data_IF_677211771113
#
_entry.id   IF_677211771113
#
_cell.length_a   1.000
_cell.length_b   1.000
_cell.length_c   1.000
_cell.angle_alpha   90.00
_cell.angle_beta   90.00
_cell.angle_gamma   90.00
#
_symmetry.space_group_name_H-M   'P 1'
#
loop_
_entity.id
_entity.type
_entity.pdbx_description
1 polymer ?
#
# COMPACT_ATOMS: atom_id res chain seq x y z
N UNK A 1 -1.67 41.59 17.71
CA UNK A 1 -1.85 40.72 17.48
C UNK A 1 -1.47 39.37 18.54
N UNK A 2 -2.32 38.10 18.46
CA UNK A 2 -1.13 37.29 19.39
C UNK A 2 -0.34 36.42 18.63
N UNK A 3 1.03 36.36 19.03
CA UNK A 3 2.25 36.02 18.37
C UNK A 3 2.32 34.04 19.11
N UNK A 4 1.95 33.49 17.63
CA UNK A 4 2.66 32.09 18.01
C UNK A 4 3.52 31.30 17.39
N UNK A 5 3.95 30.66 17.78
CA UNK A 5 5.45 29.91 17.24
C UNK A 5 4.71 28.13 16.66
N UNK A 6 5.37 28.14 15.56
CA UNK A 6 4.39 26.86 15.06
C UNK A 6 6.09 25.92 14.86
N UNK A 7 7.01 26.13 15.01
CA UNK A 7 8.10 25.32 14.40
C UNK A 7 7.96 23.98 14.67
N UNK A 8 6.88 23.73 16.16
CA UNK A 8 7.19 22.00 15.91
C UNK A 8 5.44 21.38 15.43
N UNK A 9 5.06 21.97 14.28
CA UNK A 9 3.70 21.10 13.79
C UNK A 9 5.15 20.35 12.71
N UNK A 10 6.24 21.09 12.28
CA UNK A 10 6.76 19.93 10.98
C UNK A 10 7.44 18.48 11.84
N UNK A 11 8.31 18.93 12.76
CA UNK A 11 8.61 18.01 14.07
C UNK A 11 7.42 16.89 14.48
N UNK A 12 6.35 17.42 14.74
CA UNK A 12 5.15 16.65 14.53
C UNK A 12 4.54 15.90 13.89
N UNK A 13 4.71 16.18 12.53
CA UNK A 13 4.01 15.45 11.90
C UNK A 13 5.26 14.04 11.34
N UNK A 14 6.46 14.52 11.74
CA UNK A 14 7.69 13.49 11.48
C UNK A 14 7.51 12.56 11.86
N UNK A 15 7.20 12.64 13.85
CA UNK A 15 7.06 11.46 14.55
C UNK A 15 5.75 10.94 14.03
N UNK A 16 4.73 11.49 13.65
CA UNK A 16 3.49 10.95 13.12
C UNK A 16 3.76 9.97 12.66
N UNK A 17 4.23 10.18 11.19
CA UNK A 17 4.86 9.59 10.37
C UNK A 17 5.84 8.47 10.42
N UNK A 18 6.98 8.57 11.16
CA UNK A 18 7.20 7.46 12.23
C UNK A 18 6.86 6.09 12.90
N UNK A 19 5.85 6.81 13.50
CA UNK A 19 5.33 6.02 13.99
C UNK A 19 4.29 5.10 12.98
N UNK A 20 3.60 5.80 12.42
CA UNK A 20 2.55 5.01 11.07
C UNK A 20 3.84 3.83 10.64
N UNK A 21 4.83 3.94 10.27
CA UNK A 21 5.56 3.85 9.13
C UNK A 21 6.20 2.30 10.20
N UNK A 22 6.61 2.63 11.57
CA UNK A 22 6.70 1.34 12.66
C UNK A 22 5.51 0.62 12.54
N UNK A 23 4.07 1.38 12.75
CA UNK A 23 2.86 0.11 12.94
C UNK A 23 2.56 -0.61 11.43
N UNK A 24 3.05 -0.09 10.18
CA UNK A 24 3.23 -1.01 9.24
C UNK A 24 4.06 -2.39 9.38
N UNK A 25 4.89 -2.12 9.58
CA UNK A 25 6.09 -2.95 9.75
C UNK A 25 5.63 -4.19 10.73
N UNK A 26 4.98 -3.47 12.13
CA UNK A 26 4.77 -4.98 13.14
C UNK A 26 3.51 -5.25 12.19
N UNK A 27 2.82 -4.77 11.44
CA UNK A 27 1.61 -5.31 10.74
C UNK A 27 1.84 -6.42 9.98
N UNK A 28 3.07 -6.20 9.21
CA UNK A 28 3.16 -6.43 8.26
C UNK A 28 4.23 -7.75 9.00
N UNK A 29 4.89 -8.02 9.44
CA UNK A 29 5.66 -8.84 10.27
C UNK A 29 4.54 -10.10 11.03
N UNK A 30 3.15 -9.38 11.61
CA UNK A 30 2.19 -10.05 11.99
C UNK A 30 1.42 -11.33 10.87
N UNK A 31 1.00 -10.52 10.02
CA UNK A 31 0.61 -11.27 8.51
C UNK A 31 1.51 -11.91 7.84
N UNK A 32 2.83 -11.11 7.51
CA UNK A 32 3.33 -12.41 7.09
C UNK A 32 4.01 -13.88 7.87
N UNK A 33 4.04 -13.74 9.05
CA UNK A 33 3.88 -15.09 9.97
C UNK A 33 2.92 -16.07 10.13
N UNK A 34 1.53 -15.62 9.79
CA UNK A 34 0.30 -16.24 9.83
C UNK A 34 -0.12 -16.61 8.11
N UNK A 35 0.63 -16.03 7.01
CA UNK A 35 0.15 -16.51 5.90
C UNK A 35 -0.18 -17.45 5.69
N UNK A 36 -1.22 -18.15 4.71
CA UNK A 36 -1.39 -19.49 4.18
C UNK A 36 -0.81 -19.50 2.87
N UNK A 37 -0.21 -20.71 2.16
CA UNK A 37 -0.10 -20.93 1.07
C UNK A 37 -0.62 -21.24 0.16
N UNK A 38 -1.50 -21.63 -0.86
CA UNK A 38 -2.05 -22.03 -1.61
C UNK A 38 -2.01 -22.07 -2.67
N UNK A 39 -1.85 -23.07 -3.85
CA UNK A 39 -2.51 -23.64 -4.85
C UNK A 39 -3.05 -23.90 -5.49
N UNK A 40 -3.58 -23.04 -6.25
CA UNK A 40 -4.85 -23.35 -7.29
C UNK A 40 -4.03 -23.95 -8.70
N UNK A 41 -5.12 -25.26 -9.72
CA UNK A 41 -4.81 -25.81 -10.35
C UNK A 41 -6.10 -25.11 -10.96
N UNK A 42 -6.29 -25.29 -12.86
CA UNK A 42 -7.21 -25.36 -13.60
C UNK A 42 -7.87 -23.33 -13.48
N UNK A 43 -7.04 -22.47 -12.41
CA UNK A 43 -7.78 -21.29 -12.42
C UNK A 43 -8.00 -20.22 -13.84
N UNK A 44 -9.25 -19.88 -13.58
CA UNK A 44 -9.74 -18.80 -14.74
C UNK A 44 -8.53 -17.36 -14.54
N UNK A 45 -8.68 -17.31 -15.85
CA UNK A 45 -7.88 -15.89 -15.96
C UNK A 45 -8.75 -14.91 -16.45
N UNK A 46 -9.12 -14.06 -15.72
CA UNK A 46 -9.91 -12.83 -16.03
C UNK A 46 -9.40 -11.49 -15.99
N UNK A 47 -7.81 -11.10 -16.07
CA UNK A 47 -7.14 -9.92 -16.03
C UNK A 47 -7.97 -8.83 -16.78
N UNK A 48 -7.95 -7.97 -16.57
CA UNK A 48 -8.49 -7.08 -17.21
C UNK A 48 -7.50 -5.41 -17.43
N UNK A 49 -7.24 -4.88 -18.80
CA UNK A 49 -6.62 -4.36 -18.82
C UNK A 49 -6.85 -2.83 -19.07
N UNK A 50 -6.87 -1.66 -18.37
CA UNK A 50 -7.57 -0.57 -19.07
C UNK A 50 -6.33 0.53 -19.34
N UNK A 51 -6.49 0.59 -20.66
CA UNK A 51 -5.46 1.40 -21.41
C UNK A 51 -6.14 3.02 -21.73
N UNK A 52 -5.51 3.74 -21.51
CA UNK A 52 -5.73 5.31 -21.38
C UNK A 52 -4.56 6.15 -22.34
N UNK A 53 -4.60 7.08 -22.69
CA UNK A 53 -3.55 8.00 -23.63
C UNK A 53 -2.03 8.25 -22.88
N UNK A 54 -2.62 8.07 -21.04
CA UNK A 54 -1.76 8.78 -20.18
C UNK A 54 -1.64 7.91 -19.53
N UNK A 55 -2.32 6.27 -19.41
CA UNK A 55 -1.24 5.42 -18.20
C UNK A 55 -2.38 4.12 -18.62
N UNK A 56 -1.65 3.06 -18.26
CA UNK A 56 -2.32 1.82 -18.28
C UNK A 56 -2.46 1.53 -17.03
N UNK A 57 -3.74 0.70 -16.28
CA UNK A 57 -4.16 0.27 -15.46
C UNK A 57 -4.34 -1.31 -15.60
N UNK A 58 -3.39 -2.46 -14.74
CA UNK A 58 -4.18 -3.82 -15.13
C UNK A 58 -4.32 -4.18 -13.28
N UNK A 59 -5.62 -4.74 -14.11
CA UNK A 59 -6.18 -5.26 -13.07
C UNK A 59 -5.84 -6.63 -13.02
N UNK A 60 -5.14 -7.35 -12.26
CA UNK A 60 -4.77 -9.16 -12.69
C UNK A 60 -6.23 -10.24 -11.12
N UNK A 61 -6.91 -10.58 -12.22
CA UNK A 61 -7.91 -11.29 -11.47
C UNK A 61 -7.77 -12.76 -12.00
N UNK A 62 -8.08 -13.60 -11.08
CA UNK A 62 -8.08 -15.07 -10.91
C UNK A 62 -9.00 -15.59 -10.25
N UNK A 63 -9.80 -16.45 -11.09
CA UNK A 63 -11.32 -17.23 -10.62
C UNK A 63 -11.07 -18.62 -10.50
N UNK A 64 -11.78 -19.04 -8.90
CA UNK A 64 -11.44 -20.75 -8.90
C UNK A 64 -12.62 -20.71 -7.76
N UNK A 65 -13.53 -21.95 -7.79
CA UNK A 65 -14.48 -22.01 -7.19
C UNK A 65 -15.18 -20.88 -6.94
N UNK A 66 -15.97 -20.01 -7.48
CA UNK A 66 -15.98 -18.77 -7.27
C UNK A 66 -15.76 -17.53 -6.36
N UNK A 67 -14.41 -17.90 -5.74
CA UNK A 67 -13.64 -17.25 -5.38
C UNK A 67 -12.61 -16.55 -5.87
N UNK A 68 -12.54 -15.29 -6.03
CA UNK A 68 -11.91 -14.36 -6.75
C UNK A 68 -10.73 -13.85 -5.86
N UNK A 69 -9.52 -13.95 -6.49
CA UNK A 69 -8.19 -13.28 -5.86
C UNK A 69 -7.62 -11.94 -6.95
N UNK A 70 -7.10 -10.93 -6.18
CA UNK A 70 -6.81 -9.83 -7.32
C UNK A 70 -5.99 -9.26 -6.84
N UNK A 71 -5.16 -8.32 -7.70
CA UNK A 71 -3.84 -7.03 -7.24
C UNK A 71 -4.04 -6.31 -8.26
N UNK A 72 -3.63 -5.00 -8.18
CA UNK A 72 -3.87 -4.22 -8.83
C UNK A 72 -2.15 -3.57 -8.39
N UNK A 73 -1.18 -3.05 -8.97
CA UNK A 73 0.47 -2.78 -9.17
C UNK A 73 0.10 -1.41 -9.69
N UNK A 74 1.00 -0.31 -9.37
CA UNK A 74 1.45 0.45 -9.90
C UNK A 74 2.30 0.59 -11.61
N UNK A 75 1.28 1.31 -12.28
CA UNK A 75 2.15 1.30 -13.75
C UNK A 75 2.92 0.79 -14.01
N UNK A 76 4.04 1.50 -13.70
CA UNK A 76 5.79 1.64 -13.24
C UNK A 76 6.26 0.24 -13.16
N UNK A 77 5.94 -0.50 -12.13
CA UNK A 77 6.60 -1.81 -11.24
C UNK A 77 5.40 -2.66 -11.72
N UNK A 78 4.65 -2.81 -12.62
CA UNK A 78 3.76 -3.70 -12.82
C UNK A 78 4.24 -4.71 -13.64
N UNK A 79 5.26 -4.41 -14.47
CA UNK A 79 6.20 -5.28 -15.30
C UNK A 79 6.68 -6.24 -14.47
N UNK A 80 7.93 -5.85 -13.65
CA UNK A 80 8.98 -6.73 -12.72
C UNK A 80 7.98 -7.55 -11.84
N UNK A 81 7.02 -7.17 -11.12
CA UNK A 81 5.87 -7.92 -10.24
C UNK A 81 5.36 -9.05 -10.92
N UNK A 82 4.94 -9.12 -12.15
CA UNK A 82 4.48 -9.76 -13.15
C UNK A 82 4.95 -10.60 -13.67
N UNK A 83 6.30 -10.52 -14.35
CA UNK A 83 7.50 -10.86 -14.61
C UNK A 83 7.60 -12.28 -13.79
N UNK A 84 8.28 -11.23 -12.36
CA UNK A 84 8.56 -12.69 -11.73
C UNK A 84 7.40 -13.54 -11.18
N UNK A 85 6.76 -13.64 -11.76
CA UNK A 85 5.37 -14.85 -11.39
C UNK A 85 5.26 -15.91 -12.37
N UNK A 86 6.22 -15.76 -13.64
CA UNK A 86 6.73 -17.06 -14.60
C UNK A 86 5.01 -17.40 -15.00
N UNK A 87 4.63 -17.20 -15.05
CA UNK A 87 3.11 -17.50 -15.37
C UNK A 87 2.25 -17.28 -17.03
N UNK A 88 1.99 -18.14 -17.52
CA UNK A 88 1.93 -17.76 -18.87
C UNK A 88 0.39 -16.54 -18.69
N UNK A 89 0.76 -15.09 -18.43
CA UNK A 89 -0.64 -14.20 -18.48
C UNK A 89 -1.88 -14.43 -19.72
N UNK A 90 -1.24 -15.25 -21.30
CA UNK A 90 -2.37 -14.97 -22.40
C UNK A 90 -2.90 -16.25 -21.99
N UNK A 91 -3.05 -17.54 -21.19
CA UNK A 91 -3.72 -18.70 -21.03
C UNK A 91 -4.39 -18.58 -19.93
N UNK A 92 -5.91 -19.21 -21.06
CA UNK A 92 -7.23 -18.81 -20.06
C UNK A 92 -7.22 -19.64 -18.85
N UNK A 93 -6.65 -21.09 -18.78
CA UNK A 93 -6.35 -21.40 -17.44
C UNK A 93 -5.31 -21.65 -16.88
N UNK A 94 -4.60 -21.47 -15.76
CA UNK A 94 -3.65 -21.40 -15.15
C UNK A 94 -3.39 -22.27 -14.11
N UNK A 95 -2.48 -22.69 -13.14
CA UNK A 95 -2.08 -23.87 -12.15
C UNK A 95 -0.91 -22.43 -11.56
N UNK A 96 -0.87 -22.05 -10.74
CA UNK A 96 0.20 -20.85 -9.55
C UNK A 96 -0.25 -21.03 -8.20
N UNK A 97 0.86 -20.86 -7.47
CA UNK A 97 0.85 -21.16 -5.92
C UNK A 97 0.96 -19.54 -5.57
N UNK A 98 0.58 -19.22 -4.69
CA UNK A 98 0.03 -17.65 -3.72
C UNK A 98 -0.11 -17.84 -2.64
N UNK A 99 0.20 -16.86 -1.72
CA UNK A 99 -0.21 -16.69 -0.24
C UNK A 99 -1.28 -15.40 0.10
N UNK A 100 -2.07 -16.26 1.22
CA UNK A 100 -2.85 -15.00 1.63
C UNK A 100 -2.90 -14.76 2.73
N UNK A 101 -3.54 -13.82 3.45
CA UNK A 101 -3.21 -13.32 4.53
C UNK A 101 -4.15 -14.71 5.66
N UNK A 102 -4.01 -15.06 6.63
CA UNK A 102 -5.00 -15.79 8.12
C UNK A 102 -6.36 -15.37 7.76
N UNK A 103 -6.58 -13.89 8.08
CA UNK A 103 -7.84 -13.47 8.16
C UNK A 103 -8.27 -13.88 6.84
N UNK A 104 -8.14 -13.68 5.49
CA UNK A 104 -8.68 -13.54 4.17
C UNK A 104 -8.67 -15.18 3.88
N UNK A 105 -8.13 -15.71 4.45
CA UNK A 105 -8.21 -17.28 3.88
C UNK A 105 -9.13 -18.13 5.07
N UNK A 106 -9.48 -17.53 6.38
CA UNK A 106 -10.39 -18.04 6.73
C UNK A 106 -11.91 -17.45 6.84
N UNK A 107 -11.92 -16.33 5.86
CA UNK A 107 -12.99 -15.49 5.40
C UNK A 107 -13.64 -16.59 4.34
N UNK A 108 -12.50 -16.96 3.71
CA UNK A 108 -12.87 -17.46 2.32
C UNK A 108 -13.42 -19.28 3.00
N UNK A 109 -12.43 -19.80 4.39
CA UNK A 109 -13.41 -21.11 4.54
C UNK A 109 -14.51 -21.14 4.70
N UNK A 110 -14.93 -19.93 5.47
CA UNK A 110 -16.48 -19.68 6.07
C UNK A 110 -16.98 -19.46 4.87
N UNK A 111 -17.23 -19.29 3.86
CA UNK A 111 -17.63 -18.72 3.19
C UNK A 111 -18.58 -17.20 3.22
N UNK A 112 -17.60 -16.41 3.71
CA UNK A 112 -17.74 -14.96 4.55
C UNK A 112 -17.52 -14.25 2.89
N UNK A 113 -17.68 -14.52 1.58
CA UNK A 113 -17.61 -13.64 0.24
C UNK A 113 -18.81 -12.44 0.34
N UNK A 114 -18.20 -10.94 0.51
CA UNK A 114 -19.17 -9.96 0.79
C UNK A 114 -19.31 -9.40 -1.04
N UNK A 115 -19.79 -8.93 -1.20
CA UNK A 115 -20.37 -8.10 -2.36
C UNK A 115 -19.40 -7.09 -2.49
N UNK A 116 -18.48 -6.42 -3.75
CA UNK A 116 -18.04 -5.39 -3.51
C UNK A 116 -18.53 -4.38 -3.65
N UNK A 117 -18.34 -3.71 -2.13
CA UNK A 117 -19.15 -2.02 -2.64
C UNK A 117 -18.27 -0.55 -3.19
N UNK A 118 -18.79 -0.07 -3.61
CA UNK A 118 -18.03 1.23 -4.00
C UNK A 118 -17.75 1.71 -3.05
N UNK A 119 -17.37 3.49 -3.51
CA UNK A 119 -16.68 4.48 -2.73
C UNK A 119 -17.34 4.89 -1.81
N UNK A 120 -18.85 5.22 -2.21
CA UNK A 120 -20.47 5.25 -1.24
C UNK A 120 -21.08 4.55 -0.64
N UNK A 121 -20.27 3.24 -0.85
CA UNK A 121 -21.24 2.05 0.31
C UNK A 121 -22.02 1.15 -0.41
N UNK A 122 -22.22 1.77 -1.63
CA UNK A 122 -23.35 0.86 -2.45
C UNK A 122 -22.92 -0.20 -3.02
N UNK A 123 -23.74 -1.15 -3.19
CA UNK A 123 -23.23 -2.75 -3.43
C UNK A 123 -23.33 -2.86 -5.29
N UNK A 124 -22.11 -2.92 -5.33
CA UNK A 124 -21.75 -4.10 -6.94
C UNK A 124 -21.89 -4.83 -7.59
N UNK A 125 -22.57 -4.95 -8.31
CA UNK A 125 -22.86 -6.46 -9.21
C UNK A 125 -21.67 -7.61 -9.31
N UNK A 126 -20.19 -7.56 -8.15
CA UNK A 126 -18.97 -7.83 -8.25
C UNK A 126 -18.79 -8.50 -6.98
N UNK A 127 -18.26 -9.75 -7.15
CA UNK A 127 -18.10 -10.09 -5.35
C UNK A 127 -16.77 -9.41 -5.28
N UNK A 128 -16.13 -9.48 -3.87
CA UNK A 128 -15.23 -9.10 -3.38
C UNK A 128 -14.29 -9.72 -3.59
N UNK A 129 -12.90 -9.22 -4.37
CA UNK A 129 -11.49 -10.02 -4.62
C UNK A 129 -10.59 -10.11 -3.62
N UNK A 130 -10.29 -11.26 -3.17
CA UNK A 130 -9.31 -11.04 -1.86
C UNK A 130 -7.59 -10.94 -2.30
N UNK A 131 -7.41 -9.78 -1.81
CA UNK A 131 -5.57 -10.35 -2.14
C UNK A 131 -4.87 -11.15 -1.86
N UNK A 132 -3.41 -11.39 -3.03
CA UNK A 132 -3.13 -12.33 -2.99
C UNK A 132 -1.41 -12.01 -3.06
N UNK A 133 -0.55 -12.39 -2.33
CA UNK A 133 1.02 -12.16 -2.37
C UNK A 133 1.78 -13.63 -3.10
N UNK A 134 2.97 -12.77 -3.24
CA UNK A 134 4.04 -13.80 -4.02
C UNK A 134 3.45 -14.52 -4.72
N UNK A 135 2.66 -14.70 -5.74
CA UNK A 135 2.02 -15.83 -7.20
C UNK A 135 3.35 -15.71 -7.80
N UNK A 136 3.56 -17.10 -8.21
CA UNK A 136 4.77 -18.27 -9.05
C UNK A 136 3.72 -18.98 -9.43
N UNK A 137 4.00 -20.12 -10.17
CA UNK A 137 3.99 -21.19 -11.21
C UNK A 137 3.96 -22.09 -9.98
N UNK A 138 3.26 -22.91 -9.71
CA UNK A 138 3.49 -24.12 -8.61
C UNK A 138 4.54 -24.65 -7.96
N UNK A 139 5.08 -25.01 -9.00
CA UNK A 139 6.75 -25.46 -8.76
C UNK A 139 7.84 -24.67 -8.51
N UNK A 140 7.23 -23.27 -7.88
CA UNK A 140 8.07 -21.89 -7.55
C UNK A 140 7.68 -21.65 -6.59
N UNK A 141 8.38 -21.42 -5.31
CA UNK A 141 7.95 -20.76 -4.42
C UNK A 141 8.66 -19.37 -4.28
N UNK A 142 7.28 -18.32 -3.91
CA UNK A 142 7.80 -16.90 -3.73
C UNK A 142 8.89 -16.83 -2.77
N UNK A 143 10.45 -16.19 -3.05
CA UNK A 143 11.57 -15.58 -2.51
C UNK A 143 10.45 -14.65 -0.81
N UNK A 144 10.95 -15.15 0.07
CA UNK A 144 10.52 -14.58 1.46
C UNK A 144 10.37 -12.73 1.66
N UNK A 145 11.57 -12.68 0.98
CA UNK A 145 12.08 -11.22 1.37
C UNK A 145 10.86 -10.65 -0.21
N UNK A 146 11.02 -10.90 -1.16
CA UNK A 146 9.69 -10.39 -2.06
C UNK A 146 8.82 -10.01 -1.44
N UNK A 147 8.02 -11.45 -1.00
CA UNK A 147 7.25 -11.65 -0.44
C UNK A 147 6.34 -10.50 0.73
N UNK A 148 7.80 -10.20 1.35
CA UNK A 148 7.50 -9.52 2.50
C UNK A 148 7.74 -8.19 2.14
N UNK A 149 8.41 -7.51 1.05
CA UNK A 149 8.16 -6.18 0.58
C UNK A 149 6.66 -6.01 0.20
N UNK A 150 6.22 -7.25 -0.99
CA UNK A 150 4.95 -6.75 -1.46
C UNK A 150 4.01 -6.61 -0.06
N UNK A 151 3.68 -7.48 0.81
CA UNK A 151 2.85 -7.32 1.67
C UNK A 151 2.83 -6.15 3.21
N UNK A 152 4.69 -5.48 2.76
CA UNK A 152 4.35 -4.05 3.51
C UNK A 152 3.68 -3.48 2.51
N UNK A 153 4.14 -3.35 1.29
CA UNK A 153 3.58 -2.14 0.12
C UNK A 153 2.32 -2.05 0.64
N UNK A 154 1.24 -3.17 0.73
CA UNK A 154 -0.06 -3.22 0.50
C UNK A 154 -0.49 -2.63 1.98
N UNK A 155 0.06 -3.04 3.00
CA UNK A 155 0.01 -2.63 4.19
C UNK A 155 0.61 -0.77 4.41
N UNK A 156 0.86 -0.48 3.74
CA UNK A 156 1.27 1.11 3.57
C UNK A 156 0.49 1.87 2.39
N UNK A 157 -0.08 2.54 2.55
CA UNK A 157 -0.89 3.49 2.53
C UNK A 157 -0.07 5.04 1.69
N UNK A 158 -0.15 4.91 0.32
CA UNK A 158 1.05 5.79 0.13
C UNK A 158 0.38 7.15 0.09
N UNK A 159 -0.84 7.14 -0.02
CA UNK A 159 -1.15 8.42 0.28
C UNK A 159 -1.38 9.10 2.02
N UNK A 160 -1.03 8.41 2.62
CA UNK A 160 -0.55 8.79 4.07
C UNK A 160 0.94 9.64 4.28
N UNK A 161 1.31 8.99 3.04
CA UNK A 161 2.64 9.83 3.03
C UNK A 161 2.24 11.33 2.58
N UNK A 162 1.65 10.95 1.22
CA UNK A 162 1.00 12.84 1.33
C UNK A 162 0.68 13.17 2.20
N UNK A 163 -0.22 13.22 2.80
CA UNK A 163 -0.76 13.82 3.46
C UNK A 163 0.32 14.77 4.92
N UNK A 164 1.27 13.74 5.14
CA UNK A 164 2.32 13.78 6.08
C UNK A 164 3.42 15.36 5.55
N UNK A 165 3.44 14.84 4.36
CA UNK A 165 4.43 16.01 3.67
C UNK A 165 3.51 17.38 3.54
N UNK A 166 1.90 17.33 3.31
CA UNK A 166 1.68 18.57 2.54
C UNK A 166 1.02 19.23 3.87
N UNK A 167 0.31 18.58 4.71
CA UNK A 167 -0.15 18.93 5.65
C UNK A 167 0.43 19.74 6.68
N UNK A 168 1.56 19.87 7.19
CA UNK A 168 2.21 20.57 8.14
C UNK A 168 1.76 22.46 7.23
N UNK A 169 2.60 22.36 6.01
CA UNK A 169 2.88 23.46 5.17
C UNK A 169 1.15 23.93 5.06
N UNK A 170 0.26 23.04 4.76
CA UNK A 170 -1.62 23.74 4.65
C UNK A 170 -1.51 24.13 5.95
N UNK A 171 -1.90 23.80 7.08
CA UNK A 171 -1.76 24.54 8.62
C UNK A 171 -1.32 25.90 9.08
N UNK A 172 0.09 25.83 8.85
CA UNK A 172 0.83 26.87 8.69
C UNK A 172 0.26 28.36 7.53
N UNK A 173 0.05 27.78 6.45
CA UNK A 173 -0.86 28.65 5.55
C UNK A 173 -2.08 29.09 5.75
N UNK A 174 -2.91 28.37 6.51
CA UNK A 174 -4.29 28.45 6.98
C UNK A 174 -4.08 29.16 7.95
N UNK A 175 -3.26 28.99 9.33
CA UNK A 175 -3.24 29.92 10.45
C UNK A 175 -3.00 31.47 9.75
N UNK A 176 -1.72 31.47 9.22
CA UNK A 176 -1.19 32.30 8.68
C UNK A 176 -2.95 33.64 7.96
N UNK A 177 -3.51 32.89 7.12
CA UNK A 177 -4.98 33.73 6.05
C UNK A 177 -5.36 33.90 7.63
N UNK A 178 -5.58 33.68 8.37
CA UNK A 178 -7.05 33.76 9.39
C UNK A 178 -6.85 35.33 9.98
N UNK A 179 -5.26 35.85 9.38
CA UNK A 179 -5.05 37.48 10.41
C UNK A 179 -4.70 37.83 11.61
N UNK A 180 -5.75 36.82 12.20
CA UNK A 180 -5.58 37.44 14.09
C UNK A 180 -4.12 36.70 14.73
N UNK A 181 -3.19 35.97 14.01
CA UNK A 181 -2.30 35.88 14.68
C UNK A 181 -0.87 36.10 14.05
N UNK A 182 0.10 36.74 14.83
CA UNK A 182 1.91 36.49 13.83
C UNK A 182 2.38 35.18 14.31
N UNK A 183 2.65 34.80 13.06
CA UNK A 183 3.38 33.61 13.16
C UNK A 183 4.67 33.92 13.39
N UNK A 184 5.46 33.61 14.45
CA UNK A 184 6.91 34.08 14.68
C UNK A 184 8.00 32.72 14.85
N UNK A 185 8.90 32.68 13.70
CA UNK A 185 10.11 31.44 14.07
C UNK A 185 11.06 31.68 14.52
N UNK A 186 11.59 30.63 15.39
CA UNK A 186 12.57 31.12 15.99
C UNK A 186 14.07 31.22 15.09
N UNK A 187 15.07 32.17 15.17
CA UNK A 187 16.03 32.85 14.26
C UNK A 187 17.27 31.81 14.37
N UNK A 188 17.12 30.63 15.15
CA UNK A 188 18.48 30.37 15.02
C UNK A 188 18.09 28.46 15.07
N UNK A 189 18.31 27.90 14.17
CA UNK A 189 17.79 26.42 14.34
C UNK A 189 18.25 25.40 15.19
N UNK A 190 17.48 24.56 16.29
CA UNK A 190 18.32 24.20 17.30
C UNK A 190 19.11 22.67 16.96
N UNK A 191 19.73 22.56 17.71
CA UNK A 191 19.95 20.97 17.65
C UNK A 191 19.02 20.14 17.06
N UNK A 192 18.10 20.36 17.58
CA UNK A 192 16.93 18.78 17.13
C UNK A 192 16.21 18.95 16.24
N UNK A 193 16.67 20.41 15.42
CA UNK A 193 15.84 20.23 14.14
C UNK A 193 17.25 19.39 13.03
N UNK A 194 18.42 19.02 13.24
CA UNK A 194 18.89 18.34 12.62
C UNK A 194 18.56 16.78 12.41
N UNK A 195 18.18 16.49 13.63
CA UNK A 195 17.45 14.85 14.42
C UNK A 195 16.13 14.80 13.21
N UNK A 196 15.33 16.04 13.54
CA UNK A 196 14.15 15.85 12.90
C UNK A 196 14.42 16.11 11.02
N UNK A 197 15.21 16.15 10.59
CA UNK A 197 15.58 16.02 9.06
C UNK A 197 16.19 14.79 8.87
N UNK A 198 17.00 14.21 9.44
CA UNK A 198 17.63 13.34 9.24
C UNK A 198 16.29 12.35 9.33
N UNK A 199 15.37 12.11 10.15
CA UNK A 199 14.65 11.18 10.53
C UNK A 199 13.51 11.12 9.25
N UNK A 200 12.97 12.71 8.61
CA UNK A 200 12.09 13.18 7.69
C UNK A 200 13.07 12.51 6.02
N UNK A 201 14.52 13.06 6.08
CA UNK A 201 14.86 11.90 4.89
C UNK A 201 14.79 11.05 4.60
N UNK A 202 15.40 10.01 5.59
CA UNK A 202 15.26 8.39 6.01
C UNK A 202 13.86 7.73 5.38
N UNK A 203 13.13 8.56 6.22
CA UNK A 203 11.89 8.16 6.61
C UNK A 203 11.38 8.61 4.44
N UNK A 204 12.02 9.33 3.87
CA UNK A 204 11.73 9.71 2.26
C UNK A 204 12.48 8.94 1.35
N UNK A 205 13.08 8.31 2.01
CA UNK A 205 14.04 7.66 1.49
C UNK A 205 13.40 6.26 1.05
N UNK A 206 12.95 5.65 2.52
CA UNK A 206 11.64 4.55 2.63
C UNK A 206 11.33 4.62 1.51
N UNK A 207 10.04 5.82 1.60
CA UNK A 207 8.89 5.72 0.58
C UNK A 207 9.23 5.84 -0.81
N UNK A 208 10.31 6.42 -1.40
CA UNK A 208 10.42 6.52 -2.70
C UNK A 208 11.12 5.12 -3.16
N UNK A 209 12.04 4.46 -2.20
CA UNK A 209 12.26 3.04 -1.96
C UNK A 209 11.11 1.94 -2.45
N UNK A 210 9.95 2.36 -1.69
CA UNK A 210 8.12 1.54 -1.49
C UNK A 210 7.92 2.21 -3.04
N UNK A 211 7.72 3.02 -3.47
CA UNK A 211 7.40 3.56 -4.86
C UNK A 211 8.51 2.97 -6.33
N UNK A 212 9.46 2.41 -5.65
CA UNK A 212 10.21 1.56 -6.62
C UNK A 212 10.10 0.06 -6.71
N UNK A 213 10.16 -0.29 -5.78
CA UNK A 213 10.34 -1.88 -6.01
C UNK A 213 8.79 -2.40 -6.10
#
# INVERSE_FOLDING_TARGET
>A
MKKVNLDFILPLFVYFWALYTCYTIMLTCYDFSSMKHIEWTNAENHTVVYASLRSTTVTYNFVKDKIRISRQYPGIIEGLNTWLWGIDKKSRKLNFSFYLRESDYNRIKKKEIKQKQDIFGGKVNEMEAFPFFGLRQITFRSNAFLRWTDLWKYNYKWWIFSFFLLAPGLIVFLIKKLNKVEVVETVTPSKSSKIHDYVFWTLAGINLFNLFI
#
